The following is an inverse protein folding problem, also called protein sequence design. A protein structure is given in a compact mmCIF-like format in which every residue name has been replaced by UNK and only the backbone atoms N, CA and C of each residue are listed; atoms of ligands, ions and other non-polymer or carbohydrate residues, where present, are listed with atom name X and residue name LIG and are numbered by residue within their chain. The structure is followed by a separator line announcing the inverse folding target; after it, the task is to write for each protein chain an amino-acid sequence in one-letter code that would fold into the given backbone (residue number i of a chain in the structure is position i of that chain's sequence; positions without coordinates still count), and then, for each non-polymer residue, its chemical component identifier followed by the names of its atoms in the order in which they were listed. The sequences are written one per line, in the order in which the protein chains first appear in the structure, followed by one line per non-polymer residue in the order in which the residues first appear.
data_IF_611906443598
#
_entry.id   IF_611906443598
#
_cell.length_a   1.000
_cell.length_b   1.000
_cell.length_c   1.000
_cell.angle_alpha   90.00
_cell.angle_beta   90.00
_cell.angle_gamma   90.00
#
_symmetry.space_group_name_H-M   'P 1'
#
loop_
_entity.id
_entity.type
_entity.pdbx_description
1 polymer ?
#
# COMPACT_ATOMS: atom_id res chain seq x y z
N UNK A 1 -17.84 2.03 -9.15
CA UNK A 1 -17.36 1.90 -8.80
C UNK A 1 -16.41 3.10 -7.78
N UNK A 2 -16.25 3.05 -6.60
CA UNK A 2 -14.57 3.44 -5.57
C UNK A 2 -13.58 3.17 -6.45
N UNK A 3 -12.73 4.07 -6.80
CA UNK A 3 -11.69 4.35 -7.73
C UNK A 3 -10.64 4.70 -6.29
N UNK A 4 -9.68 3.29 -6.10
CA UNK A 4 -8.48 3.03 -4.98
C UNK A 4 -7.24 3.98 -5.98
N UNK A 5 -6.92 4.43 -5.53
CA UNK A 5 -5.41 5.53 -6.18
C UNK A 5 -3.92 4.89 -4.91
N UNK A 6 -3.25 4.72 -5.57
CA UNK A 6 -1.57 4.83 -5.14
C UNK A 6 -1.36 5.89 -4.88
N UNK A 7 -0.93 6.52 -3.75
CA UNK A 7 -0.80 8.36 -3.36
C UNK A 7 0.41 8.27 -3.42
N UNK A 8 1.23 7.16 -2.66
CA UNK A 8 2.92 6.89 -2.87
C UNK A 8 3.48 5.84 -3.23
N UNK A 9 3.87 5.50 -4.26
CA UNK A 9 4.24 4.59 -4.97
C UNK A 9 5.67 4.03 -4.66
N UNK A 10 6.09 2.42 -4.67
CA UNK A 10 7.05 1.96 -3.78
C UNK A 10 8.16 2.66 -4.70
N UNK A 11 9.58 1.98 -4.46
CA UNK A 11 11.14 2.38 -5.50
C UNK A 11 10.42 1.15 -6.48
N UNK A 12 11.11 2.13 -7.72
CA UNK A 12 11.11 1.56 -9.07
C UNK A 12 12.37 0.37 -8.88
N UNK A 13 13.17 0.22 -8.07
CA UNK A 13 14.31 -0.93 -7.50
C UNK A 13 14.10 -1.09 -6.57
N UNK A 14 14.65 -2.42 -5.91
CA UNK A 14 14.02 -2.61 -4.55
C UNK A 14 15.56 -3.72 -4.16
N UNK A 15 15.86 -3.69 -2.93
CA UNK A 15 17.37 -4.99 -2.71
C UNK A 15 16.14 -5.71 -1.90
N UNK A 16 16.55 -7.11 -2.15
CA UNK A 16 15.79 -8.49 -1.85
C UNK A 16 16.30 -8.37 -0.52
N UNK A 17 15.00 -8.73 0.44
CA UNK A 17 14.74 -8.42 1.50
C UNK A 17 14.82 -7.50 2.18
N UNK A 18 15.11 -6.46 1.89
CA UNK A 18 14.55 -4.71 2.37
C UNK A 18 13.49 -4.08 2.26
N UNK A 19 13.13 -3.28 3.33
CA UNK A 19 12.14 -2.48 3.34
C UNK A 19 12.02 -1.51 1.93
N UNK A 20 10.94 -1.81 1.29
CA UNK A 20 10.17 -0.63 0.65
C UNK A 20 10.46 0.68 1.05
N UNK A 21 10.52 1.57 0.45
CA UNK A 21 10.82 2.93 0.65
C UNK A 21 11.28 3.83 -0.70
N UNK A 22 10.23 4.67 -1.25
CA UNK A 22 9.20 4.65 -0.26
C UNK A 22 8.32 3.94 0.34
N UNK A 23 6.93 4.01 1.33
CA UNK A 23 6.52 3.02 1.56
C UNK A 23 5.49 3.34 0.91
N UNK A 24 4.39 1.90 0.24
CA UNK A 24 3.51 2.33 -0.45
C UNK A 24 1.92 2.60 0.38
N UNK A 25 1.52 3.73 -0.09
CA UNK A 25 0.42 4.37 0.81
C UNK A 25 -1.02 4.33 -0.55
N UNK A 26 -1.90 3.50 -0.20
CA UNK A 26 -3.42 3.93 -1.03
C UNK A 26 -3.84 4.67 -0.67
N UNK A 27 -5.16 5.38 -1.29
CA UNK A 27 -6.35 6.07 -0.67
C UNK A 27 -7.63 5.94 -1.81
N UNK A 28 -8.88 5.57 -1.17
CA UNK A 28 -10.02 6.23 -2.17
C UNK A 28 -11.01 6.89 -1.11
N UNK A 29 -11.91 7.57 -2.04
CA UNK A 29 -12.84 8.87 -1.28
C UNK A 29 -13.65 8.07 -0.57
N UNK A 30 -14.26 8.90 0.88
CA UNK A 30 -15.35 8.14 1.19
C UNK A 30 -16.24 8.13 0.94
N UNK A 31 -17.77 8.13 0.99
CA UNK A 31 -18.86 8.26 0.56
C UNK A 31 -19.89 8.11 1.55
N UNK A 32 -21.39 8.70 1.25
CA UNK A 32 -22.31 8.19 2.84
C UNK A 32 -22.35 7.09 2.80
N UNK A 33 -22.70 6.19 1.29
CA UNK A 33 -22.46 4.95 1.88
C UNK A 33 -21.84 3.88 2.45
N UNK A 34 -20.53 4.46 2.98
CA UNK A 34 -19.60 3.89 3.77
C UNK A 34 -19.57 4.32 4.71
N UNK A 35 -20.41 5.14 5.45
CA UNK A 35 -20.73 5.30 6.92
C UNK A 35 -21.46 3.75 7.75
N UNK A 36 -20.77 3.48 8.78
CA UNK A 36 -21.10 2.49 9.54
C UNK A 36 -19.79 0.98 8.75
N UNK A 37 -18.84 1.53 8.19
CA UNK A 37 -18.33 0.39 7.18
C UNK A 37 -16.82 0.77 7.99
N UNK A 38 -15.99 -0.52 8.06
CA UNK A 38 -14.61 -0.61 8.10
C UNK A 38 -13.75 -1.08 6.87
N UNK A 39 -12.95 -0.57 6.57
CA UNK A 39 -12.25 -1.04 5.42
C UNK A 39 -10.84 -1.20 5.89
N UNK A 40 -10.48 -2.98 5.07
CA UNK A 40 -8.96 -3.09 5.25
C UNK A 40 -8.48 -3.09 4.11
N UNK A 41 -6.90 -3.14 3.74
CA UNK A 41 -6.20 -3.68 2.46
C UNK A 41 -5.39 -4.94 2.38
N UNK A 42 -5.15 -5.43 1.79
CA UNK A 42 -4.27 -6.73 1.59
C UNK A 42 -3.57 -6.62 0.36
N UNK A 43 -1.99 -6.26 0.86
CA UNK A 43 -1.19 -6.43 -0.19
C UNK A 43 -0.99 -7.44 -0.66
N UNK A 44 -0.99 -8.08 -1.78
CA UNK A 44 -0.54 -9.55 -2.94
C UNK A 44 0.48 -9.16 -3.61
N UNK A 45 1.54 -9.88 -3.89
CA UNK A 45 2.74 -9.54 -4.96
C UNK A 45 2.21 -10.49 -6.06
N UNK A 46 2.44 -9.92 -7.34
CA UNK A 46 2.00 -10.36 -8.72
C UNK A 46 3.72 -10.24 -9.38
N UNK A 47 3.69 -11.53 -9.80
CA UNK A 47 5.14 -11.33 -10.78
C UNK A 47 4.46 -11.05 -12.07
N UNK A 48 5.41 -10.74 -13.32
CA UNK A 48 5.58 -9.85 -14.58
C UNK A 48 3.90 -10.39 -15.73
N UNK A 49 3.65 -11.69 -15.04
CA UNK A 49 2.64 -12.57 -15.83
C UNK A 49 1.17 -12.08 -15.27
N UNK A 50 0.73 -11.37 -14.18
CA UNK A 50 -0.27 -11.77 -13.20
C UNK A 50 -0.21 -12.54 -12.62
N UNK A 51 0.78 -13.72 -12.04
CA UNK A 51 0.27 -14.67 -11.25
C UNK A 51 0.92 -13.97 -9.97
N UNK A 52 0.26 -14.96 -8.89
CA UNK A 52 0.41 -14.26 -7.92
C UNK A 52 1.61 -15.22 -7.08
N UNK A 53 2.72 -14.22 -6.69
CA UNK A 53 3.80 -14.58 -5.96
C UNK A 53 3.19 -15.17 -4.35
N UNK A 54 3.30 -16.03 -3.88
CA UNK A 54 3.46 -16.53 -2.36
C UNK A 54 4.54 -16.43 -1.81
N UNK A 55 4.27 -16.22 -0.61
CA UNK A 55 5.47 -16.39 0.85
C UNK A 55 6.52 -14.95 0.31
N UNK A 56 6.25 -14.93 -0.92
CA UNK A 56 7.70 -13.77 -1.16
C UNK A 56 7.64 -12.28 -0.84
N UNK A 57 6.38 -11.79 0.02
CA UNK A 57 5.97 -10.51 0.27
C UNK A 57 5.62 -10.86 1.74
N UNK A 58 6.57 -10.01 3.04
CA UNK A 58 7.07 -9.76 3.79
C UNK A 58 6.85 -8.58 4.28
N UNK A 59 6.61 -8.05 6.20
CA UNK A 59 6.27 -7.24 6.68
C UNK A 59 4.77 -6.97 6.85
N UNK A 60 4.37 -5.50 7.10
CA UNK A 60 3.02 -5.38 6.63
C UNK A 60 1.83 -5.42 5.60
N UNK A 61 1.59 -6.61 5.28
CA UNK A 61 0.94 -7.22 3.67
C UNK A 61 -0.49 -6.66 4.19
N UNK A 62 -0.94 -6.47 5.88
CA UNK A 62 -2.30 -5.39 5.49
C UNK A 62 -2.50 -4.44 6.52
N UNK A 63 -3.54 -3.89 6.38
CA UNK A 63 -3.46 -2.40 6.24
C UNK A 63 -4.64 -1.86 6.68
N UNK A 64 -5.24 -1.78 7.79
CA UNK A 64 -6.57 -1.18 8.48
C UNK A 64 -6.62 0.70 7.71
N UNK A 65 -7.86 0.68 7.15
CA UNK A 65 -7.87 1.83 6.66
C UNK A 65 -8.55 3.05 7.84
N UNK A 66 -8.13 4.17 7.95
CA UNK A 66 -8.11 5.23 8.15
C UNK A 66 -8.68 6.36 7.96
N UNK A 67 -9.58 6.97 8.31
CA UNK A 67 -10.25 8.10 7.50
C UNK A 67 -9.36 9.20 7.68
N UNK A 68 -8.65 10.16 6.58
CA UNK A 68 -8.26 11.70 6.88
C UNK A 68 -8.46 12.01 5.81
N UNK A 69 -9.50 13.69 6.28
CA UNK A 69 -10.23 13.91 5.31
C UNK A 69 -11.50 13.29 5.10
N UNK A 70 -11.11 13.31 3.87
CA UNK A 70 -12.79 13.00 2.74
C UNK A 70 -12.06 11.68 1.93
N UNK A 71 -10.75 10.97 2.83
CA UNK A 71 -10.14 9.54 2.12
C UNK A 71 -10.03 8.76 3.66
N UNK A 72 -10.65 7.51 2.63
CA UNK A 72 -9.83 6.09 3.45
C UNK A 72 -8.77 6.07 3.14
N UNK A 73 -7.78 6.11 3.97
CA UNK A 73 -5.88 5.45 3.39
C UNK A 73 -5.65 4.56 4.19
N UNK A 74 -5.02 3.85 3.62
CA UNK A 74 -4.09 2.55 3.94
C UNK A 74 -2.95 2.42 3.91
N UNK A 75 -1.96 2.46 5.09
CA UNK A 75 -0.21 2.66 5.27
C UNK A 75 0.78 1.00 4.60
N UNK A 76 1.44 0.94 3.72
CA UNK A 76 2.28 -0.29 4.13
C UNK A 76 3.57 -0.35 4.83
N UNK A 77 3.62 0.14 5.79
CA UNK A 77 5.14 0.12 6.47
C UNK A 77 5.62 -1.17 6.58
N UNK A 78 6.91 -0.90 6.11
CA UNK A 78 8.00 -2.26 6.12
C UNK A 78 7.49 -3.37 5.15
N UNK A 79 6.98 -3.04 4.24
CA UNK A 79 6.94 -4.05 2.87
C UNK A 79 8.18 -4.36 2.50
N UNK A 80 8.64 -5.61 2.27
CA UNK A 80 9.85 -6.32 1.78
C UNK A 80 9.51 -7.72 0.68
N UNK A 81 10.20 -7.39 -0.41
CA UNK A 81 9.97 -8.32 -1.07
C UNK A 81 11.25 -9.78 -1.32
N UNK A 82 11.32 -10.43 -1.13
CA UNK A 82 12.23 -11.68 -0.58
C UNK A 82 12.59 -12.50 -1.38
N UNK A 83 12.45 -12.12 -3.12
CA UNK A 83 12.67 -12.96 -4.09
C UNK A 83 13.34 -11.69 -5.04
N UNK A 84 14.14 -12.49 -5.88
CA UNK A 84 14.75 -11.03 -7.16
C UNK A 84 13.70 -11.58 -7.61
N UNK A 85 13.43 -10.14 -8.97
CA UNK A 85 12.40 -10.99 -10.05
C UNK A 85 12.11 -8.92 -10.57
N UNK A 86 11.24 -8.84 -11.19
CA UNK A 86 10.27 -7.98 -11.43
C UNK A 86 8.55 -7.82 -11.34
N UNK A 87 8.27 -7.37 -10.16
CA UNK A 87 6.99 -7.31 -9.57
C UNK A 87 6.54 -6.46 -9.84
N UNK A 88 5.09 -6.13 -9.11
CA UNK A 88 4.03 -5.02 -8.55
C UNK A 88 3.37 -5.63 -7.73
N UNK A 89 2.94 -4.82 -6.80
CA UNK A 89 2.35 -4.89 -5.81
C UNK A 89 0.58 -4.81 -5.64
N UNK A 90 -0.28 -5.84 -6.03
CA UNK A 90 -1.90 -4.97 -5.83
C UNK A 90 -2.25 -5.12 -4.44
N UNK A 91 -3.43 -3.80 -4.19
CA UNK A 91 -3.63 -3.64 -3.39
C UNK A 91 -5.46 -3.99 -3.19
N UNK A 92 -5.13 -5.17 -2.75
CA UNK A 92 -7.04 -5.82 -2.57
C UNK A 92 -7.75 -5.03 -1.27
N UNK A 93 -9.27 -4.16 -1.83
CA UNK A 93 -9.93 -3.58 -0.66
C UNK A 93 -10.88 -4.41 -0.24
N UNK A 94 -11.53 -4.31 0.90
CA UNK A 94 -12.59 -4.94 1.35
C UNK A 94 -12.91 -4.34 2.53
N UNK A 95 -14.54 -4.42 2.68
CA UNK A 95 -15.44 -3.82 3.45
C UNK A 95 -16.13 -4.59 4.40
N UNK A 96 -16.39 -3.92 5.89
CA UNK A 96 -16.89 -4.69 6.46
C UNK A 96 -17.97 -3.80 7.03
N UNK A 97 -19.00 -4.32 7.01
CA UNK A 97 -20.17 -3.67 7.33
C UNK A 97 -20.71 -4.44 9.35
N UNK A 98 -20.84 -2.63 9.54
CA UNK A 98 -20.30 -3.09 11.45
C UNK A 98 -22.01 -3.44 12.09
N UNK A 99 -23.18 -3.19 11.08
CA UNK A 99 -24.39 -4.27 11.16
C UNK A 99 -24.16 -6.03 10.72
N UNK A 100 -23.32 -6.24 10.12
CA UNK A 100 -23.27 -7.12 9.72
C UNK A 100 -21.52 -7.90 9.88
N UNK A 101 -20.77 -8.20 10.56
CA UNK A 101 -19.13 -8.31 10.61
C UNK A 101 -19.13 -9.72 10.37
N UNK A 102 -20.21 -10.68 9.77
CA UNK A 102 -20.01 -12.32 9.67
C UNK A 102 -18.99 -11.99 8.74
N UNK A 103 -19.08 -11.27 7.69
CA UNK A 103 -17.79 -11.45 6.22
C UNK A 103 -17.40 -10.01 5.83
N UNK A 104 -16.14 -10.13 5.19
CA UNK A 104 -15.41 -8.86 4.59
C UNK A 104 -15.60 -8.85 2.96
N UNK A 105 -16.79 -7.57 2.44
CA UNK A 105 -16.85 -8.18 1.07
C UNK A 105 -15.53 -7.13 0.01
N UNK A 106 -15.42 -8.35 -1.03
CA UNK A 106 -14.23 -6.94 -1.89
C UNK A 106 -15.21 -5.98 -2.10
N UNK A 107 -14.02 -4.66 -2.28
CA UNK A 107 -14.84 -3.30 -2.21
C UNK A 107 -14.00 -3.41 -4.40
N UNK A 108 -12.64 -2.84 -4.18
CA UNK A 108 -12.08 -2.41 -5.20
C UNK A 108 -10.31 -2.90 -5.00
N UNK A 109 -9.69 -2.81 -6.23
CA UNK A 109 -8.30 -2.87 -6.19
C UNK A 109 -7.17 -1.90 -7.27
N UNK A 110 -5.89 -1.95 -7.07
CA UNK A 110 -5.42 -1.44 -7.50
C UNK A 110 -4.02 -2.01 -7.83
N UNK A 111 -2.86 -1.47 -8.53
CA UNK A 111 -1.43 -1.85 -8.92
C UNK A 111 -0.71 -0.77 -8.55
N UNK A 112 0.57 -1.11 -8.20
CA UNK A 112 1.55 -0.68 -7.86
C UNK A 112 2.32 0.18 -9.41
N UNK A 113 3.10 1.03 -9.60
CA UNK A 113 4.01 0.76 -10.36
C UNK A 113 5.36 -0.98 -10.36
N UNK A 114 5.53 -1.02 -11.16
CA UNK A 114 6.54 -2.32 -11.59
C UNK A 114 7.82 -2.16 -10.70
N UNK A 115 8.22 -3.10 -9.73
CA UNK A 115 9.46 -2.79 -8.88
C UNK A 115 10.33 -3.81 -9.93
N UNK A 116 11.74 -3.36 -9.66
CA UNK A 116 12.72 -4.38 -9.84
C UNK A 116 13.53 -4.76 -8.78
N UNK A 117 13.37 -5.57 -8.12
CA UNK A 117 14.19 -6.59 -7.05
C UNK A 117 15.28 -6.89 -7.23
N UNK A 118 16.40 -6.51 -6.36
CA UNK A 118 17.76 -6.91 -7.27
C UNK A 118 18.92 -7.53 -5.64
N UNK A 119 19.81 -7.98 -6.30
CA UNK A 119 20.19 -8.61 -4.73
C UNK A 119 21.46 -7.89 -4.51
N UNK A 120 22.01 -6.95 -5.08
CA UNK A 120 23.22 -5.86 -4.84
C UNK A 120 22.17 -4.37 -4.01
N UNK A 121 23.14 -3.74 -3.65
CA UNK A 121 22.65 -2.45 -2.86
C UNK A 121 21.50 -1.50 -3.84
N UNK A 122 20.42 -1.47 -4.30
CA UNK A 122 19.40 -0.89 -4.62
C UNK A 122 19.66 0.77 -4.40
N UNK A 123 19.47 1.67 -5.88
CA UNK A 123 19.51 3.17 -5.69
C UNK A 123 18.55 3.52 -4.41
N UNK A 124 19.19 4.37 -3.82
CA UNK A 124 17.91 5.25 -2.74
C UNK A 124 16.80 6.23 -3.61
N UNK A 125 15.33 5.50 -3.58
CA UNK A 125 14.80 6.07 -3.87
C UNK A 125 14.17 7.24 -3.03
N UNK A 126 13.85 8.74 -3.33
CA UNK A 126 13.15 9.33 -2.78
C UNK A 126 11.46 9.30 -3.15
N UNK A 127 10.91 10.28 -2.00
CA UNK A 127 9.27 10.33 -2.79
C UNK A 127 9.88 11.88 -3.39
N UNK A 128 8.48 11.60 -4.44
CA UNK A 128 8.24 13.19 -5.15
C UNK A 128 8.08 14.15 -4.30
N UNK A 129 8.01 15.26 -4.66
CA UNK A 129 7.48 16.65 -4.02
C UNK A 129 6.22 16.91 -4.04
N UNK A 130 5.09 16.04 -4.54
CA UNK A 130 3.94 15.68 -4.30
C UNK A 130 3.82 14.80 -3.02
N UNK A 131 4.70 13.62 -3.41
CA UNK A 131 4.53 12.25 -2.78
C UNK A 131 4.83 12.96 -1.00
N UNK A 132 6.33 13.35 -0.90
CA UNK A 132 6.57 13.87 0.66
C UNK A 132 5.45 14.81 1.15
N UNK A 133 4.67 16.01 -0.05
CA UNK A 133 3.27 16.47 0.93
C UNK A 133 2.50 15.82 1.44
N UNK A 134 1.90 15.13 1.06
CA UNK A 134 0.93 13.43 1.21
C UNK A 134 1.01 13.33 2.17
N UNK A 135 2.82 12.60 2.21
CA UNK A 135 2.98 11.74 3.47
C UNK A 135 3.48 12.78 4.81
N UNK A 136 3.82 14.20 4.72
CA UNK A 136 3.33 15.18 5.80
C UNK A 136 2.52 15.52 6.29
N UNK A 137 0.99 15.32 5.67
CA UNK A 137 -0.28 15.20 6.22
C UNK A 137 -1.27 14.14 6.50
N UNK A 138 -0.19 12.84 5.97
CA UNK A 138 -0.71 11.85 6.73
C UNK A 138 -0.41 12.03 8.44
N UNK A 139 1.27 12.18 8.47
CA UNK A 139 1.90 11.97 9.73
C UNK A 139 1.29 12.92 10.52
N UNK A 140 1.06 14.24 10.06
CA UNK A 140 0.33 15.62 10.76
C UNK A 140 -0.97 14.92 11.68
N UNK A 141 -2.05 14.27 10.40
CA UNK A 141 -2.83 13.41 11.24
C UNK A 141 -3.03 12.38 11.58
N UNK A 142 -1.49 11.94 12.16
CA UNK A 142 -1.01 11.00 13.33
C UNK A 142 -1.02 9.83 12.80
N UNK A 143 -0.86 9.43 11.87
CA UNK A 143 -1.09 8.49 10.94
C UNK A 143 0.77 8.19 10.83
N UNK A 144 1.26 6.94 11.15
CA UNK A 144 2.67 6.18 11.43
C UNK A 144 3.12 5.92 9.59
N UNK A 145 3.83 7.05 9.44
CA UNK A 145 4.36 6.45 8.07
C UNK A 145 5.75 6.88 7.95
N UNK A 146 6.76 5.52 7.51
CA UNK A 146 8.22 5.72 7.32
C UNK A 146 8.89 6.83 6.79
N UNK A 147 9.51 7.21 7.87
CA UNK A 147 10.95 8.19 7.46
C UNK A 147 12.15 7.36 7.12
N UNK A 148 12.97 7.79 5.62
CA UNK A 148 14.08 7.14 6.28
C UNK A 148 14.84 8.69 6.66
N UNK A 149 15.06 8.34 7.72
CA UNK A 149 16.64 9.10 8.87
C UNK A 149 17.65 9.43 7.80
N UNK A 150 17.41 11.03 7.49
CA UNK A 150 18.69 11.46 6.54
C UNK A 150 19.93 11.60 7.33
#
# INVERSE_FOLDING_TARGET
MPSISIAVQPPQEAQVGEALYPSIIAKMPTRSSDEGCYFFSMAVLLGHDGSVIDRALTGVTVSTGVVVDSHVVFVFPNLSITLQGEYKIRLDVHKVAYENPVGAAFSTQTETREISVVERVAHEAKPSTAERSYIRTLRDAGLTVPSRSS
#
